data_IF_933732254794
#
_entry.id   IF_933732254794
#
_cell.length_a   1.000
_cell.length_b   1.000
_cell.length_c   1.000
_cell.angle_alpha   90.00
_cell.angle_beta   90.00
_cell.angle_gamma   90.00
#
_symmetry.space_group_name_H-M   'P 1'
#
loop_
_entity.id
_entity.type
_entity.pdbx_description
1 polymer ?
#
# COMPACT_ATOMS: atom_id res chain seq x y z
N UNK A 1 17.29 -16.69 0.41
CA UNK A 1 15.92 -16.91 0.34
C UNK A 1 15.33 -15.92 1.11
N UNK A 2 14.74 -15.01 0.40
CA UNK A 2 14.24 -13.74 1.21
C UNK A 2 12.66 -14.26 1.36
N UNK A 3 12.54 -15.35 2.09
CA UNK A 3 10.67 -15.83 1.80
C UNK A 3 10.54 -14.86 3.90
N UNK A 4 9.58 -14.55 3.56
CA UNK A 4 8.75 -13.80 4.70
C UNK A 4 7.17 -13.33 4.42
N UNK A 5 6.77 -14.53 4.75
CA UNK A 5 4.97 -14.38 5.41
C UNK A 5 4.09 -13.74 4.49
N UNK A 6 4.05 -14.35 3.28
CA UNK A 6 2.96 -14.39 2.24
C UNK A 6 2.16 -12.99 2.49
N UNK A 7 2.90 -12.01 2.98
CA UNK A 7 2.93 -10.38 2.30
C UNK A 7 2.65 -10.14 0.76
N UNK A 8 1.52 -9.49 0.49
CA UNK A 8 1.71 -9.01 -1.27
C UNK A 8 1.54 -7.60 -0.77
N UNK A 9 2.09 -7.32 -2.26
CA UNK A 9 1.74 -5.62 -2.28
C UNK A 9 1.62 -5.19 -3.47
N UNK A 10 0.57 -4.23 -3.78
CA UNK A 10 0.72 -3.38 -5.08
C UNK A 10 1.48 -1.92 -5.40
N UNK A 11 1.89 -1.57 -6.69
CA UNK A 11 2.57 -0.23 -6.70
C UNK A 11 2.01 0.45 -7.79
N UNK A 12 2.68 1.82 -7.27
CA UNK A 12 2.42 2.72 -8.76
C UNK A 12 3.41 3.09 -8.61
N UNK A 13 4.15 4.28 -9.52
CA UNK A 13 5.28 4.95 -9.08
C UNK A 13 5.73 5.89 -8.26
N UNK A 14 4.84 5.97 -7.75
CA UNK A 14 5.22 7.17 -6.30
C UNK A 14 4.07 6.14 -5.17
N UNK A 15 3.22 5.25 -5.07
CA UNK A 15 2.81 4.52 -4.02
C UNK A 15 2.67 3.58 -4.17
N UNK A 16 2.89 2.49 -2.28
CA UNK A 16 2.95 1.14 -2.45
C UNK A 16 2.19 0.98 -1.35
N UNK A 17 1.34 -0.08 -1.00
CA UNK A 17 0.17 -0.53 -0.75
C UNK A 17 0.45 -2.30 -0.29
N UNK A 18 0.85 -2.14 1.01
CA UNK A 18 1.10 -4.15 1.17
C UNK A 18 -0.53 -4.68 1.89
N UNK A 19 -0.99 -5.67 1.50
CA UNK A 19 -2.30 -6.29 1.88
C UNK A 19 -2.25 -6.43 3.24
N UNK A 20 -1.73 -6.09 4.37
CA UNK A 20 -1.70 -5.65 5.48
C UNK A 20 -2.55 -4.29 5.54
N UNK A 21 -2.45 -3.33 5.29
CA UNK A 21 -3.02 -2.14 5.15
C UNK A 21 -1.64 -1.14 5.16
N UNK A 22 -0.88 -1.63 5.09
CA UNK A 22 0.42 -0.23 5.16
C UNK A 22 0.73 0.40 3.81
N UNK A 23 0.58 1.23 4.29
CA UNK A 23 0.84 2.49 2.90
C UNK A 23 2.14 3.04 2.72
N UNK A 24 2.53 3.50 1.53
CA UNK A 24 4.06 4.15 1.71
C UNK A 24 3.96 4.90 0.38
N UNK A 25 4.92 6.07 0.51
CA UNK A 25 5.08 7.05 -0.58
C UNK A 25 6.08 7.02 -1.08
N UNK A 26 6.61 6.11 -2.31
CA UNK A 26 7.72 5.79 -2.98
C UNK A 26 8.63 7.04 -2.98
N UNK A 27 8.10 8.01 -4.07
CA UNK A 27 8.88 9.27 -4.18
C UNK A 27 9.48 10.05 -3.18
N UNK A 28 8.78 9.99 -2.19
CA UNK A 28 9.34 10.41 -1.17
C UNK A 28 10.34 9.82 0.30
N UNK A 29 9.76 8.45 0.57
CA UNK A 29 10.14 7.30 1.21
C UNK A 29 10.56 6.57 0.20
N UNK A 30 11.38 5.96 -0.69
CA UNK A 30 11.84 4.77 -1.22
C UNK A 30 12.29 3.56 -0.31
N UNK A 31 12.66 4.19 0.94
CA UNK A 31 12.95 3.03 1.73
C UNK A 31 11.75 2.73 2.48
N UNK A 32 10.82 3.06 2.59
CA UNK A 32 9.91 2.42 3.56
C UNK A 32 10.13 2.51 4.98
N UNK A 33 10.72 4.02 5.25
CA UNK A 33 10.84 4.23 7.07
C UNK A 33 9.61 4.65 7.42
N UNK A 34 8.63 5.41 6.65
CA UNK A 34 7.17 5.80 6.77
C UNK A 34 6.35 5.53 6.32
N UNK A 35 5.30 4.69 7.29
CA UNK A 35 4.31 4.11 6.94
C UNK A 35 3.01 5.02 7.13
N UNK A 36 1.99 5.32 6.05
CA UNK A 36 1.14 6.18 6.59
C UNK A 36 -0.17 5.37 6.56
N UNK A 37 -0.67 6.20 7.90
CA UNK A 37 -1.81 5.94 9.04
C UNK A 37 -3.21 5.75 8.51
N UNK A 38 -4.19 5.54 8.17
CA UNK A 38 -5.18 5.68 7.87
C UNK A 38 -6.17 6.72 8.79
N UNK A 39 -5.72 7.13 10.42
CA UNK A 39 -6.08 8.02 11.08
C UNK A 39 -5.59 9.59 10.42
N UNK A 40 -4.05 9.57 9.76
CA UNK A 40 -3.54 11.12 9.67
C UNK A 40 -3.33 11.13 8.10
N UNK A 41 -4.28 10.30 7.47
CA UNK A 41 -4.09 9.93 6.12
C UNK A 41 -4.56 11.35 5.29
N UNK A 42 -3.75 12.17 4.43
CA UNK A 42 -3.76 13.40 3.82
C UNK A 42 -4.86 12.76 2.80
N UNK A 43 -5.79 13.80 1.99
CA UNK A 43 -6.20 14.06 0.70
C UNK A 43 -5.58 13.01 -0.67
N UNK A 44 -4.47 13.38 -0.67
CA UNK A 44 -3.44 12.43 -1.74
C UNK A 44 -3.55 11.23 -1.06
N UNK A 45 -3.56 10.77 0.01
CA UNK A 45 -3.14 9.33 0.63
C UNK A 45 -4.38 9.06 0.39
N UNK A 46 -5.42 9.29 1.07
CA UNK A 46 -6.62 8.30 0.79
C UNK A 46 -6.87 7.97 -0.47
N UNK A 47 -6.68 8.96 -1.74
CA UNK A 47 -6.85 8.74 -2.93
C UNK A 47 -5.78 7.74 -3.23
N UNK A 48 -4.61 7.49 -3.14
CA UNK A 48 -3.52 6.54 -3.65
C UNK A 48 -3.84 5.02 -2.70
N UNK A 49 -4.63 5.10 -1.48
CA UNK A 49 -5.29 4.22 -0.72
C UNK A 49 -6.46 3.43 -2.02
N UNK A 50 -7.68 4.48 -1.71
CA UNK A 50 -7.99 3.42 -2.85
C UNK A 50 -7.83 2.99 -4.59
N UNK A 51 -7.15 4.00 -5.10
CA UNK A 51 -6.67 3.37 -5.92
C UNK A 51 -5.89 1.85 -6.34
N UNK A 52 -5.31 1.84 -5.01
CA UNK A 52 -4.10 0.57 -5.05
C UNK A 52 -5.19 -0.26 -4.33
N UNK A 53 -6.12 -0.18 -3.46
CA UNK A 53 -6.91 -0.89 -2.91
C UNK A 53 -8.00 -1.87 -4.50
N UNK A 54 -8.13 -1.06 -5.28
CA UNK A 54 -9.30 -1.12 -6.60
C UNK A 54 -7.66 -2.05 -7.27
N UNK A 55 -6.53 -1.70 -7.34
CA UNK A 55 -5.83 -2.50 -8.13
C UNK A 55 -5.40 -4.24 -7.59
N UNK A 56 -5.39 -3.91 -6.03
CA UNK A 56 -5.50 -5.51 -5.79
C UNK A 56 -6.77 -6.29 -6.07
N UNK A 57 -8.24 -5.41 -5.88
CA UNK A 57 -9.15 -5.79 -6.41
C UNK A 57 -9.37 -7.02 -7.75
N UNK A 58 -8.59 -6.03 -8.77
CA UNK A 58 -8.73 -6.33 -10.16
C UNK A 58 -7.51 -7.63 -10.33
N UNK A 59 -6.62 -7.52 -9.48
CA UNK A 59 -5.70 -8.95 -9.58
C UNK A 59 -5.70 -9.97 -8.83
N UNK A 60 -7.04 -10.26 -8.36
CA UNK A 60 -7.78 -11.08 -7.48
C UNK A 60 -7.17 -10.91 -6.07
N UNK A 61 -6.08 -10.30 -6.05
CA UNK A 61 -5.35 -10.30 -4.28
C UNK A 61 -6.39 -10.04 -3.37
N UNK A 62 -6.58 -10.69 -2.14
CA UNK A 62 -6.91 -10.35 -0.53
C UNK A 62 -6.27 -9.10 -0.39
N UNK A 63 -6.94 -7.70 -0.42
CA UNK A 63 -6.93 -6.46 0.13
C UNK A 63 -6.55 -6.42 1.75
N UNK A 64 -6.26 -5.48 2.24
CA UNK A 64 -5.91 -5.83 3.88
C UNK A 64 -7.68 -5.88 4.19
N UNK A 65 -7.63 -6.72 5.31
CA UNK A 65 -9.06 -6.99 5.72
C UNK A 65 -9.44 -5.69 6.67
N UNK A 66 -11.02 -5.29 6.40
CA UNK A 66 -11.54 -4.29 6.48
C UNK A 66 -11.65 -3.94 7.89
#
# INVERSE_FOLDING_TARGET
DGSSSGLRWVRTGDWKLYNDGRLFHMNVDEREQYTLSTADDTAEDKAARQQLLAAFRQLGLSGPAK
#
